data_IF_850569584587
#
_entry.id   IF_850569584587
#
_cell.length_a   1.000
_cell.length_b   1.000
_cell.length_c   1.000
_cell.angle_alpha   90.00
_cell.angle_beta   90.00
_cell.angle_gamma   90.00
#
_symmetry.space_group_name_H-M   'P 1'
#
loop_
_entity.id
_entity.type
_entity.pdbx_description
1 polymer ?
#
# COMPACT_ATOMS: atom_id res chain seq x y z
N UNK A 1 15.15 -2.79 18.71
CA UNK A 1 14.01 -2.88 17.70
C UNK A 1 14.15 -3.91 16.64
N UNK A 2 13.84 -5.26 16.75
CA UNK A 2 13.84 -5.79 15.53
C UNK A 2 12.88 -5.12 14.36
N UNK A 3 13.40 -4.62 13.12
CA UNK A 3 12.63 -4.50 12.01
C UNK A 3 11.93 -5.41 12.08
N UNK A 4 10.29 -5.57 12.04
CA UNK A 4 9.58 -6.22 11.97
C UNK A 4 9.36 -6.54 10.58
N UNK A 5 9.50 -6.12 9.47
CA UNK A 5 9.87 -6.04 8.02
C UNK A 5 11.19 -7.07 7.93
N UNK A 6 11.87 -7.36 8.74
CA UNK A 6 13.44 -8.31 8.39
C UNK A 6 12.99 -9.20 8.58
N UNK A 7 12.16 -9.58 9.80
CA UNK A 7 11.65 -10.68 10.19
C UNK A 7 10.54 -11.28 8.94
N UNK A 8 9.95 -10.65 8.49
CA UNK A 8 8.54 -10.74 7.96
C UNK A 8 9.15 -11.34 6.50
N UNK A 9 10.08 -10.52 6.01
CA UNK A 9 11.41 -10.92 4.98
C UNK A 9 11.76 -12.24 5.37
N UNK A 10 12.39 -12.35 6.32
CA UNK A 10 13.43 -14.07 6.83
C UNK A 10 12.39 -15.03 6.82
N UNK A 11 10.95 -14.70 7.29
CA UNK A 11 9.84 -16.08 7.31
C UNK A 11 9.52 -16.01 5.63
N UNK A 12 9.49 -15.27 5.10
CA UNK A 12 8.73 -15.53 3.71
C UNK A 12 10.04 -16.12 2.92
N UNK A 13 11.25 -15.92 2.81
CA UNK A 13 12.14 -16.50 2.48
C UNK A 13 12.45 -18.26 2.83
N UNK A 14 12.52 -18.42 3.86
CA UNK A 14 12.30 -19.98 4.60
C UNK A 14 10.82 -20.42 4.30
N UNK A 15 10.07 -19.59 3.26
CA UNK A 15 8.83 -20.32 3.14
C UNK A 15 9.31 -20.89 1.23
N UNK A 16 10.07 -19.95 0.68
CA UNK A 16 10.16 -20.30 -0.73
C UNK A 16 9.87 -19.28 -1.25
N UNK A 17 10.00 -18.21 -0.43
CA UNK A 17 9.69 -16.82 -1.30
C UNK A 17 11.14 -16.46 -1.89
N UNK A 18 11.37 -15.86 -3.34
CA UNK A 18 12.30 -15.76 -3.79
C UNK A 18 12.79 -14.15 -3.51
N UNK A 19 13.79 -13.98 -3.63
CA UNK A 19 14.43 -12.57 -3.25
C UNK A 19 13.70 -11.24 -3.92
N UNK A 20 13.98 -11.98 -5.32
CA UNK A 20 13.54 -10.94 -6.43
C UNK A 20 11.32 -10.39 -6.25
N UNK A 21 10.81 -11.71 -5.74
CA UNK A 21 9.31 -11.44 -5.79
C UNK A 21 9.02 -10.95 -4.29
N UNK A 22 9.60 -11.11 -3.17
CA UNK A 22 9.68 -10.68 -1.67
C UNK A 22 8.63 -9.08 -1.72
N UNK A 23 9.53 -7.95 -2.43
CA UNK A 23 8.98 -6.50 -2.42
C UNK A 23 7.23 -6.51 -3.61
N UNK A 24 7.56 -7.62 -4.35
CA UNK A 24 6.21 -7.91 -4.86
C UNK A 24 4.96 -8.53 -3.79
N UNK A 25 5.70 -9.53 -3.10
CA UNK A 25 4.55 -10.47 -2.23
C UNK A 25 4.16 -9.32 -1.23
N UNK A 26 5.04 -8.75 -0.89
CA UNK A 26 4.98 -7.69 0.09
C UNK A 26 3.53 -6.56 0.35
N UNK A 27 4.09 -5.93 -1.37
CA UNK A 27 3.37 -4.67 -1.78
C UNK A 27 1.68 -5.63 -1.85
N UNK A 28 1.69 -6.58 -2.42
CA UNK A 28 0.88 -7.59 -2.34
C UNK A 28 -0.41 -7.71 -1.08
N UNK A 29 0.23 -8.00 -0.16
CA UNK A 29 0.24 -8.06 0.93
C UNK A 29 -0.36 -7.30 1.60
N UNK A 30 0.08 -6.34 1.72
CA UNK A 30 0.05 -4.95 2.14
C UNK A 30 -1.66 -4.18 1.57
N UNK A 31 -1.64 -4.56 0.20
CA UNK A 31 -3.05 -4.28 0.34
C UNK A 31 -4.55 -5.31 0.05
N UNK A 32 -3.79 -6.72 0.25
CA UNK A 32 -4.87 -7.39 0.96
C UNK A 32 -5.22 -7.02 2.23
N UNK A 33 -4.42 -6.83 3.08
CA UNK A 33 -4.47 -6.60 4.25
C UNK A 33 -5.47 -5.09 4.35
N UNK A 34 -4.44 -3.69 3.77
CA UNK A 34 -5.74 -3.23 3.91
C UNK A 34 -6.47 -2.99 3.23
N UNK A 35 -7.54 -3.84 2.72
CA UNK A 35 -8.50 -3.79 1.86
C UNK A 35 -9.21 -5.15 3.46
N UNK A 36 -8.37 -5.93 3.42
CA UNK A 36 -9.62 -6.85 4.69
C UNK A 36 -8.74 -6.89 5.75
N UNK A 37 -8.04 -6.61 6.90
CA UNK A 37 -7.43 -6.99 8.00
C UNK A 37 -7.59 -8.57 8.66
N UNK A 38 -9.02 -9.05 8.46
CA UNK A 38 -9.14 -10.14 9.00
C UNK A 38 -9.25 -11.16 8.22
N UNK A 39 -8.82 -11.06 6.88
CA UNK A 39 -8.36 -11.81 6.05
C UNK A 39 -7.82 -13.32 6.75
N UNK A 40 -9.05 -14.77 6.08
CA UNK A 40 -8.12 -15.71 6.53
C UNK A 40 -7.12 -16.51 5.70
N UNK A 41 -5.96 -16.97 6.28
CA UNK A 41 -4.95 -17.66 5.58
C UNK A 41 -4.97 -18.24 4.40
N UNK A 42 -6.39 -18.82 4.24
CA UNK A 42 -6.49 -19.38 2.65
C UNK A 42 -7.07 -18.69 1.98
N UNK A 43 -7.47 -17.73 2.03
CA UNK A 43 -8.18 -16.75 1.26
C UNK A 43 -7.03 -15.92 0.75
N UNK A 44 -5.88 -15.25 1.86
CA UNK A 44 -5.11 -14.94 1.15
C UNK A 44 -3.84 -15.73 0.33
N UNK A 45 -3.35 -16.69 0.82
CA UNK A 45 -3.15 -17.58 -0.03
C UNK A 45 -3.63 -18.08 -1.64
N UNK A 46 -5.07 -18.37 -1.76
CA UNK A 46 -5.59 -18.35 -2.89
C UNK A 46 -5.01 -16.75 -3.73
N UNK A 47 -5.36 -15.25 -3.77
CA UNK A 47 -4.90 -14.45 -3.57
C UNK A 47 -3.68 -14.31 -4.01
N UNK A 48 -2.78 -14.89 -3.71
CA UNK A 48 -1.12 -14.95 -3.97
C UNK A 48 -1.16 -16.13 -5.05
N UNK A 49 -1.68 -16.89 -5.36
CA UNK A 49 -1.83 -18.25 -6.17
C UNK A 49 -2.31 -17.42 -7.65
N UNK A 50 -2.92 -16.81 -7.26
CA UNK A 50 -3.60 -16.04 -8.92
C UNK A 50 -2.71 -14.79 -9.22
N UNK A 51 -1.75 -14.47 -8.13
CA UNK A 51 -0.94 -13.37 -8.72
C UNK A 51 0.67 -14.11 -9.51
N UNK A 52 0.30 -15.56 -9.39
CA UNK A 52 1.75 -16.59 -9.37
C UNK A 52 2.46 -16.89 -8.65
N UNK A 53 2.57 -16.73 -7.17
CA UNK A 53 2.84 -17.21 -5.93
C UNK A 53 2.15 -18.09 -5.35
N UNK A 54 2.15 -19.44 -6.25
CA UNK A 54 1.79 -20.43 -5.59
C UNK A 54 2.33 -21.48 -4.49
N UNK A 55 3.82 -21.02 -4.61
CA UNK A 55 4.91 -21.86 -3.65
C UNK A 55 4.69 -21.04 -2.52
N UNK A 56 4.54 -19.51 -2.01
CA UNK A 56 4.70 -19.18 -0.53
C UNK A 56 3.16 -19.27 -0.02
N UNK A 57 3.55 -20.14 0.83
CA UNK A 57 2.44 -20.46 1.68
C UNK A 57 2.39 -19.42 3.33
N UNK A 58 1.36 -18.19 3.20
CA UNK A 58 1.27 -17.36 4.25
C UNK A 58 0.30 -18.14 5.46
N UNK A 59 0.75 -18.20 6.73
CA UNK A 59 0.02 -18.83 7.57
C UNK A 59 -0.52 -17.39 7.99
N UNK A 60 -1.41 -17.84 9.27
CA UNK A 60 -1.93 -16.99 10.27
C UNK A 60 -1.12 -15.81 11.01
N UNK A 61 -0.08 -17.04 11.12
CA UNK A 61 1.23 -16.01 12.32
C UNK A 61 2.15 -14.87 11.27
N UNK A 62 2.11 -14.96 10.21
CA UNK A 62 2.81 -14.56 9.16
C UNK A 62 1.45 -13.20 8.45
N UNK A 63 0.82 -13.92 8.35
CA UNK A 63 -0.54 -12.46 8.15
C UNK A 63 -0.60 -11.60 9.32
N UNK A 64 -0.39 -11.89 10.45
CA UNK A 64 -0.62 -11.02 11.92
C UNK A 64 1.05 -10.51 12.54
N UNK A 65 2.22 -10.77 11.67
CA UNK A 65 3.17 -10.23 11.35
C UNK A 65 3.49 -9.01 10.16
N UNK A 66 3.21 -9.37 9.37
CA UNK A 66 2.69 -8.62 8.48
C UNK A 66 1.76 -7.46 8.44
N UNK A 67 0.50 -7.60 9.25
CA UNK A 67 -0.57 -6.44 9.62
C UNK A 67 0.48 -5.47 11.03
N UNK A 68 0.99 -6.32 11.08
CA UNK A 68 1.84 -5.16 12.84
C UNK A 68 2.63 -4.31 12.28
N UNK A 69 3.83 -4.87 11.09
CA UNK A 69 4.50 -4.19 10.67
C UNK A 69 3.53 -3.24 9.97
N UNK A 70 2.81 -3.27 8.74
CA UNK A 70 2.22 -2.22 8.11
C UNK A 70 1.46 -1.49 8.66
N UNK A 71 1.20 -1.46 10.16
CA UNK A 71 0.29 -0.95 10.86
C UNK A 71 1.58 0.09 11.45
N UNK A 72 2.47 -0.62 12.32
CA UNK A 72 3.64 0.48 12.31
C UNK A 72 4.70 1.28 11.04
N UNK A 73 4.58 0.84 10.44
CA UNK A 73 4.87 1.75 8.69
C UNK A 73 3.77 2.68 8.55
N UNK A 74 2.43 2.37 8.47
CA UNK A 74 1.39 3.56 8.38
C UNK A 74 1.30 4.69 9.78
N UNK A 75 2.42 4.32 10.75
CA UNK A 75 2.12 5.19 12.10
C UNK A 75 3.43 6.53 11.85
N UNK A 76 4.08 6.36 10.85
CA UNK A 76 4.25 7.60 10.16
C UNK A 76 4.22 8.34 8.74
N UNK A 77 3.68 9.34 9.00
CA UNK A 77 3.51 10.62 8.26
C UNK A 77 2.08 10.65 7.05
N UNK A 78 0.57 11.33 7.40
CA UNK A 78 -0.26 10.77 6.33
C UNK A 78 0.56 12.59 5.71
N UNK A 79 1.23 12.93 5.39
CA UNK A 79 2.26 13.97 4.38
C UNK A 79 2.42 13.48 3.25
N UNK A 80 2.57 12.27 3.07
CA UNK A 80 3.45 11.64 1.72
C UNK A 80 2.30 11.25 1.26
N UNK A 81 0.86 10.81 1.52
CA UNK A 81 0.01 10.36 0.48
C UNK A 81 -0.66 11.89 0.07
N UNK A 82 -0.31 13.03 0.46
CA UNK A 82 -1.26 14.30 0.29
C UNK A 82 -0.12 15.17 -1.17
N UNK A 83 0.87 14.44 -1.68
CA UNK A 83 1.97 14.89 -2.16
C UNK A 83 1.83 14.70 -4.00
N UNK A 84 1.09 13.80 -3.76
CA UNK A 84 0.24 13.07 -5.48
C UNK A 84 -0.93 13.51 -5.73
N UNK A 85 -1.66 14.04 -5.08
CA UNK A 85 -2.70 14.77 -5.29
C UNK A 85 -2.44 16.31 -6.17
N UNK A 86 -1.60 16.83 -5.24
CA UNK A 86 -1.32 18.22 -5.44
C UNK A 86 -0.76 18.49 -6.74
N UNK A 87 -0.07 17.85 -7.01
CA UNK A 87 0.23 17.60 -9.04
C UNK A 87 -1.07 17.71 -9.79
N UNK A 88 -1.67 17.27 -9.59
CA UNK A 88 -3.01 16.88 -10.36
C UNK A 88 -3.62 18.29 -10.39
N UNK A 89 -3.72 18.72 -8.99
CA UNK A 89 -4.78 20.04 -8.88
C UNK A 89 -4.05 21.32 -9.23
N UNK A 90 -2.87 21.85 -9.81
CA UNK A 90 -1.95 22.86 -10.19
C UNK A 90 -2.66 23.14 -11.75
N UNK A 91 -2.64 22.18 -12.31
CA UNK A 91 -3.29 22.65 -13.67
C UNK A 91 -4.57 23.02 -14.22
N UNK A 92 -5.26 22.99 -12.96
CA UNK A 92 -6.97 23.34 -13.48
C UNK A 92 -7.12 25.03 -12.54
N UNK A 93 -6.39 25.64 -12.01
CA UNK A 93 -6.24 26.39 -11.49
C UNK A 93 -5.83 27.97 -12.41
N UNK A 94 -5.52 27.50 -13.52
CA UNK A 94 -4.88 28.52 -14.71
C UNK A 94 -5.86 28.88 -15.87
N UNK A 95 -6.71 28.74 -15.90
CA UNK A 95 -7.58 29.00 -16.97
C UNK A 95 -8.80 30.05 -16.69
N UNK A 96 -9.27 30.36 -15.63
CA UNK A 96 -10.36 31.06 -15.18
C UNK A 96 -10.09 32.55 -14.56
N UNK A 97 -9.10 32.62 -15.00
CA UNK A 97 -9.08 34.69 -14.81
C UNK A 97 -8.22 35.30 -15.91
N UNK A 98 -9.26 35.60 -16.82
CA UNK A 98 -9.20 36.95 -17.89
C UNK A 98 -10.36 36.78 -18.49
N UNK A 99 -11.62 38.04 -18.21
CA UNK A 99 -11.11 38.93 -18.39
C UNK A 99 -12.54 39.95 -17.70
N UNK A 100 -12.26 41.47 -17.36
CA UNK A 100 -12.77 42.06 -16.27
C UNK A 100 -13.70 42.71 -17.57
N UNK A 101 -15.00 43.50 -17.11
CA UNK A 101 -15.85 44.36 -17.69
C UNK A 101 -16.61 44.83 -16.62
N UNK A 102 -16.23 46.10 -16.51
CA UNK A 102 -17.37 47.08 -15.55
C UNK A 102 -18.09 47.75 -16.42
N UNK A 103 -19.55 48.10 -16.09
CA UNK A 103 -20.39 48.55 -15.66
C UNK A 103 -21.24 48.51 -14.95
N UNK A 104 -22.02 49.89 -14.11
CA UNK A 104 -21.62 50.86 -14.29
C UNK A 104 -23.02 51.49 -13.88
N UNK A 105 -23.62 52.47 -12.27
CA UNK A 105 -24.90 52.59 -12.30
C UNK A 105 -25.74 53.37 -12.82
N UNK A 106 -26.60 53.24 -12.83
CA UNK A 106 -28.19 54.32 -12.61
C UNK A 106 -29.41 53.77 -12.65
#
# INVERSE_FOLDING_TARGET
MENLRQVLVDRLVKKGADSSSLPGILRCLAKILSADPEINPPSANEKLCYLGWQEVKVDYHLLQLALACFESEHGVDPAAFAEDDRRRQALRLREMTTTPVAFGEA
#
